data_IF_563966939470
#
_entry.id   IF_563966939470
#
_cell.length_a   1.000
_cell.length_b   1.000
_cell.length_c   1.000
_cell.angle_alpha   90.00
_cell.angle_beta   90.00
_cell.angle_gamma   90.00
#
_symmetry.space_group_name_H-M   'P 1'
#
loop_
_entity.id
_entity.type
_entity.pdbx_description
1 polymer ?
#
# COMPACT_ATOMS: atom_id res chain seq x y z
N UNK A 1 12.20 -24.02 -16.93
CA UNK A 1 14.39 -24.72 -17.19
C UNK A 1 14.57 -23.94 -15.91
N UNK A 2 15.69 -25.34 -15.43
CA UNK A 2 16.35 -24.86 -13.97
C UNK A 2 17.23 -24.29 -14.20
N UNK A 3 17.71 -23.69 -15.52
CA UNK A 3 19.05 -23.10 -15.39
C UNK A 3 18.58 -21.24 -15.04
N UNK A 4 17.34 -21.32 -14.79
CA UNK A 4 16.52 -19.89 -14.61
C UNK A 4 16.64 -19.59 -12.87
N UNK A 5 16.61 -20.74 -11.80
CA UNK A 5 16.84 -20.67 -10.73
C UNK A 5 17.81 -21.13 -10.12
N UNK A 6 19.02 -22.40 -10.62
CA UNK A 6 19.71 -22.90 -10.20
C UNK A 6 20.89 -22.29 -11.30
N UNK A 7 21.84 -21.68 -10.78
CA UNK A 7 23.40 -21.67 -11.66
C UNK A 7 23.62 -22.66 -12.18
N UNK A 8 24.20 -23.22 -13.66
CA UNK A 8 25.08 -24.37 -14.00
C UNK A 8 24.27 -25.78 -13.83
N UNK A 9 22.84 -25.60 -13.84
CA UNK A 9 22.14 -27.16 -13.61
C UNK A 9 21.47 -27.53 -15.61
N UNK A 10 22.41 -28.11 -15.57
CA UNK A 10 22.16 -28.76 -17.09
C UNK A 10 21.49 -30.41 -17.14
N UNK A 11 20.86 -30.80 -15.52
CA UNK A 11 20.32 -31.83 -15.42
C UNK A 11 18.94 -32.11 -15.71
N UNK A 12 18.25 -32.81 -15.67
CA UNK A 12 16.44 -33.19 -16.24
C UNK A 12 16.05 -34.14 -15.06
N UNK A 13 14.82 -33.20 -14.63
CA UNK A 13 14.28 -34.14 -13.83
C UNK A 13 13.34 -35.19 -14.35
N UNK A 14 13.13 -36.41 -13.81
CA UNK A 14 12.03 -37.55 -14.21
C UNK A 14 10.56 -36.73 -14.35
N UNK A 15 9.40 -37.12 -14.77
CA UNK A 15 8.17 -36.20 -14.18
C UNK A 15 7.47 -37.22 -13.48
N UNK A 16 8.07 -36.83 -12.17
CA UNK A 16 7.30 -38.04 -11.13
C UNK A 16 6.84 -36.82 -9.92
N UNK A 17 6.13 -37.09 -9.42
CA UNK A 17 5.12 -36.22 -8.24
C UNK A 17 6.35 -35.62 -7.14
N UNK A 18 6.53 -35.06 -6.89
CA UNK A 18 7.46 -34.28 -5.42
C UNK A 18 9.00 -34.30 -5.91
N UNK A 19 9.42 -35.04 -7.26
CA UNK A 19 10.50 -34.88 -7.42
C UNK A 19 11.27 -33.28 -7.67
N UNK A 20 12.04 -33.26 -7.39
CA UNK A 20 12.76 -31.89 -7.57
C UNK A 20 13.96 -31.72 -7.26
N UNK A 21 14.59 -30.48 -7.21
CA UNK A 21 15.95 -30.38 -7.52
C UNK A 21 16.04 -29.39 -6.03
N UNK A 22 17.02 -29.48 -5.20
CA UNK A 22 17.31 -28.49 -3.93
C UNK A 22 18.79 -28.32 -3.57
N UNK A 23 19.31 -26.43 -3.43
CA UNK A 23 20.69 -26.38 -3.01
C UNK A 23 20.79 -26.43 -2.10
N UNK A 24 21.75 -27.25 -1.38
CA UNK A 24 22.15 -27.25 -0.26
C UNK A 24 23.89 -27.27 0.05
N UNK A 25 24.20 -26.26 0.70
CA UNK A 25 25.64 -26.01 0.74
C UNK A 25 26.07 -25.62 -0.74
N UNK A 26 25.46 -25.00 -1.68
CA UNK A 26 26.08 -24.75 -2.90
C UNK A 26 26.51 -25.76 -3.90
N UNK A 27 25.65 -26.95 -3.78
CA UNK A 27 25.53 -27.76 -4.31
C UNK A 27 23.88 -28.36 -4.73
N UNK A 28 23.67 -28.56 -6.00
CA UNK A 28 22.50 -29.29 -6.16
C UNK A 28 22.45 -30.75 -6.55
N UNK A 29 21.50 -30.98 -5.22
CA UNK A 29 21.04 -31.96 -4.97
C UNK A 29 19.63 -32.72 -5.50
N UNK A 30 19.48 -33.77 -6.29
CA UNK A 30 18.23 -34.50 -6.29
C UNK A 30 17.24 -34.84 -5.55
N UNK A 31 15.73 -34.40 -5.32
CA UNK A 31 15.40 -34.67 -3.56
C UNK A 31 14.29 -35.45 -4.30
N UNK A 32 13.16 -36.57 -3.59
CA UNK A 32 12.15 -36.73 -3.52
C UNK A 32 11.23 -36.34 -2.42
N UNK A 33 10.51 -35.60 -2.87
CA UNK A 33 9.32 -35.08 -1.50
C UNK A 33 8.56 -36.04 -1.20
N UNK A 34 8.41 -36.37 0.01
CA UNK A 34 7.08 -37.36 0.16
C UNK A 34 5.73 -36.54 0.05
N UNK A 35 4.79 -36.92 -0.54
CA UNK A 35 3.36 -36.56 -0.92
C UNK A 35 2.80 -36.59 0.38
N UNK A 36 1.90 -35.45 0.53
CA UNK A 36 1.70 -35.01 1.77
C UNK A 36 0.23 -35.33 2.12
N UNK A 37 -0.34 -35.96 1.37
CA UNK A 37 -1.89 -36.49 1.54
C UNK A 37 -1.55 -37.86 0.83
N UNK A 38 -2.07 -39.42 1.18
CA UNK A 38 -2.46 -40.60 0.79
C UNK A 38 -3.74 -40.36 -0.54
N UNK A 39 -3.28 -41.07 -1.70
CA UNK A 39 -4.03 -41.04 -3.03
C UNK A 39 -3.45 -41.61 -4.49
N UNK A 40 -3.93 -42.87 -4.73
CA UNK A 40 -3.58 -43.25 -6.39
C UNK A 40 -3.38 -42.31 -6.98
N UNK A 41 -4.71 -41.50 -7.13
CA UNK A 41 -5.26 -40.87 -8.17
C UNK A 41 -5.02 -39.37 -8.11
N UNK A 42 -5.00 -38.34 -8.74
CA UNK A 42 -4.79 -36.92 -8.19
C UNK A 42 -5.95 -36.02 -7.59
N UNK A 43 -6.68 -36.38 -8.16
CA UNK A 43 -8.56 -36.34 -7.61
C UNK A 43 -8.85 -36.39 -6.27
N UNK A 44 -8.14 -37.49 -5.80
CA UNK A 44 -8.39 -38.27 -4.17
C UNK A 44 -7.48 -37.51 -3.48
N UNK A 45 -6.36 -37.21 -3.49
CA UNK A 45 -4.95 -35.98 -2.92
C UNK A 45 -6.06 -34.15 -2.81
N UNK A 46 -6.46 -34.48 -4.00
CA UNK A 46 -7.36 -32.88 -4.35
C UNK A 46 -8.11 -33.00 -3.04
N UNK A 47 -9.01 -33.68 -2.79
CA UNK A 47 -10.29 -34.22 -1.89
C UNK A 47 -9.79 -34.38 -0.42
N UNK A 48 -8.29 -34.88 -0.21
CA UNK A 48 -8.15 -35.06 0.92
C UNK A 48 -7.40 -33.63 1.47
N UNK A 49 -6.87 -32.83 0.46
CA UNK A 49 -6.24 -31.64 0.39
C UNK A 49 -6.80 -30.81 1.23
N UNK A 50 -8.66 -30.85 0.44
CA UNK A 50 -9.62 -29.74 0.87
C UNK A 50 -10.18 -30.17 1.97
N UNK A 51 -10.30 -31.29 2.58
CA UNK A 51 -11.04 -31.53 3.60
C UNK A 51 -9.99 -31.26 4.96
N UNK A 52 -9.25 -31.27 4.19
CA UNK A 52 -7.45 -31.39 5.83
C UNK A 52 -7.70 -29.56 5.87
N UNK A 53 -7.42 -29.16 4.92
CA UNK A 53 -7.57 -27.30 5.01
C UNK A 53 -9.14 -26.77 5.48
N UNK A 54 -10.12 -27.12 5.31
CA UNK A 54 -11.33 -27.16 5.76
C UNK A 54 -11.21 -27.76 7.46
N UNK A 55 -10.99 -28.40 8.12
CA UNK A 55 -11.04 -28.88 8.99
C UNK A 55 -10.16 -27.79 9.83
N UNK A 56 -8.49 -27.29 9.09
CA UNK A 56 -7.86 -26.43 10.20
C UNK A 56 -8.46 -25.27 10.00
N UNK A 57 -9.26 -24.46 8.80
CA UNK A 57 -9.86 -23.65 8.91
C UNK A 57 -10.90 -23.39 10.15
N UNK A 58 -11.53 -24.65 9.98
CA UNK A 58 -12.61 -24.55 10.94
C UNK A 58 -11.88 -24.61 12.63
N UNK A 59 -10.62 -24.65 12.74
CA UNK A 59 -9.73 -25.12 13.94
C UNK A 59 -9.26 -23.95 14.55
N UNK A 60 -9.24 -22.87 13.07
CA UNK A 60 -7.88 -21.84 13.27
C UNK A 60 -8.62 -20.61 13.70
N UNK A 61 -8.50 -19.69 14.89
CA UNK A 61 -8.92 -18.23 15.38
C UNK A 61 -8.06 -17.14 14.97
N UNK A 62 -7.35 -17.64 14.11
CA UNK A 62 -6.50 -16.45 13.34
C UNK A 62 -6.15 -16.41 12.06
N UNK A 63 -6.92 -15.66 11.51
CA UNK A 63 -7.41 -15.62 10.14
C UNK A 63 -6.18 -14.22 9.68
N UNK A 64 -5.51 -15.08 8.72
CA UNK A 64 -4.59 -14.36 7.37
C UNK A 64 -4.55 -13.08 7.37
N UNK A 65 -3.45 -12.02 7.87
CA UNK A 65 -3.78 -10.45 7.37
C UNK A 65 -4.11 -10.32 6.43
N UNK A 66 -5.20 -9.28 5.60
CA UNK A 66 -5.59 -9.47 3.91
C UNK A 66 -4.13 -9.03 3.62
N UNK A 67 -4.01 -9.05 2.76
CA UNK A 67 -3.00 -8.09 1.65
C UNK A 67 -3.89 -6.51 1.08
N UNK A 68 -3.13 -5.45 1.61
CA UNK A 68 -3.83 -4.39 1.34
C UNK A 68 -3.49 -3.89 0.08
N UNK A 69 -4.65 -3.56 -0.73
CA UNK A 69 -4.74 -3.20 -1.90
C UNK A 69 -4.73 -1.50 -1.45
N UNK A 70 -4.19 -0.79 -2.44
CA UNK A 70 -4.20 0.81 -3.25
C UNK A 70 -6.14 0.83 -3.72
N UNK A 71 -6.19 1.48 -3.20
CA UNK A 71 -7.94 2.05 -3.20
C UNK A 71 -8.12 2.59 -5.00
N UNK A 72 -8.37 2.39 -6.18
CA UNK A 72 -8.25 3.18 -7.39
C UNK A 72 -9.09 4.30 -7.09
N UNK A 73 -9.18 5.19 -6.22
CA UNK A 73 -9.39 6.45 -5.79
C UNK A 73 -9.03 6.81 -4.42
N UNK A 74 -7.78 7.50 -3.99
CA UNK A 74 -7.78 7.97 -3.04
C UNK A 74 -8.40 9.22 -2.31
N UNK A 75 -9.09 9.37 -1.80
CA UNK A 75 -10.11 10.39 -1.06
C UNK A 75 -10.10 10.95 0.15
N UNK A 76 -10.04 11.90 -0.04
CA UNK A 76 -9.82 12.30 1.18
C UNK A 76 -10.42 12.02 2.69
N UNK A 77 -12.39 11.83 2.08
CA UNK A 77 -13.31 10.84 3.51
C UNK A 77 -12.17 9.81 3.64
N UNK A 78 -11.34 8.37 2.41
CA UNK A 78 -11.11 7.61 2.89
C UNK A 78 -9.82 7.66 3.27
N UNK A 79 -9.13 8.88 3.14
CA UNK A 79 -7.55 9.08 4.37
C UNK A 79 -8.26 9.35 5.64
N UNK A 80 -9.34 10.04 5.83
CA UNK A 80 -9.87 10.63 7.37
C UNK A 80 -10.30 9.10 7.78
N UNK A 81 -11.42 8.36 7.29
CA UNK A 81 -11.81 7.62 7.89
C UNK A 81 -10.78 6.55 8.46
N UNK A 82 -9.91 5.82 7.36
CA UNK A 82 -8.84 5.18 8.16
C UNK A 82 -7.95 5.27 8.63
N UNK A 83 -7.67 6.69 8.32
CA UNK A 83 -6.06 6.99 9.06
C UNK A 83 -6.52 8.07 10.30
N UNK A 84 -7.40 8.56 10.28
CA UNK A 84 -7.86 9.93 11.08
C UNK A 84 -7.58 9.78 12.69
N UNK A 85 -7.26 8.71 13.05
CA UNK A 85 -7.06 8.63 14.74
C UNK A 85 -5.31 8.27 14.56
N UNK A 86 -4.70 8.50 13.41
CA UNK A 86 -3.18 8.61 13.35
C UNK A 86 -3.09 9.97 13.20
N UNK A 87 -3.68 10.70 12.59
CA UNK A 87 -3.43 12.01 12.34
C UNK A 87 -3.76 12.82 13.84
N UNK A 88 -4.71 12.39 14.90
CA UNK A 88 -5.50 13.30 15.66
C UNK A 88 -3.93 13.11 16.83
N UNK A 89 -3.80 14.49 17.62
CA UNK A 89 -3.10 14.30 18.75
C UNK A 89 -1.71 14.97 18.32
N UNK A 90 -0.67 15.08 17.42
CA UNK A 90 0.51 15.52 16.89
C UNK A 90 0.28 16.55 15.80
N UNK A 91 -0.62 16.76 15.36
CA UNK A 91 -1.06 17.66 14.16
C UNK A 91 -0.04 17.69 12.77
N UNK A 92 -0.49 15.69 12.60
CA UNK A 92 0.05 15.26 11.87
C UNK A 92 -0.65 15.25 10.59
N UNK A 93 -0.33 14.83 9.31
CA UNK A 93 -0.92 14.86 8.25
C UNK A 93 -0.59 13.98 7.31
N UNK A 94 -2.16 13.47 7.00
CA UNK A 94 -1.62 11.98 5.97
C UNK A 94 -1.47 12.46 4.63
N UNK A 95 -0.19 12.56 3.95
CA UNK A 95 0.28 12.76 2.54
C UNK A 95 -0.47 11.85 1.17
N UNK A 96 -0.72 10.94 1.65
CA UNK A 96 -0.71 9.48 0.51
C UNK A 96 -0.58 8.36 1.35
N UNK A 97 -0.95 7.22 0.45
CA UNK A 97 -0.49 5.91 1.15
C UNK A 97 0.88 5.63 0.25
N UNK A 98 1.92 4.82 0.89
CA UNK A 98 2.73 3.86 0.82
C UNK A 98 2.53 2.66 -0.13
N UNK A 99 3.67 2.40 -1.31
CA UNK A 99 2.87 1.94 -2.25
C UNK A 99 3.15 0.48 -1.70
N UNK A 100 4.31 0.00 -1.10
CA UNK A 100 4.72 -1.11 -0.44
C UNK A 100 3.64 -1.68 0.49
N UNK A 101 3.25 -1.42 1.83
CA UNK A 101 2.78 -1.63 2.27
C UNK A 101 1.24 -1.05 2.81
N UNK A 102 0.74 -0.26 1.81
CA UNK A 102 -0.26 1.01 2.12
C UNK A 102 -0.83 1.73 3.07
N UNK A 103 0.47 1.74 3.76
CA UNK A 103 0.27 2.74 5.18
C UNK A 103 0.37 4.11 4.86
N UNK A 104 -0.59 4.84 5.66
CA UNK A 104 -0.26 6.41 5.49
C UNK A 104 1.30 7.02 5.05
N UNK A 105 1.60 8.13 4.66
CA UNK A 105 3.04 8.91 4.81
C UNK A 105 2.54 10.46 5.48
N UNK A 106 2.49 10.07 6.71
CA UNK A 106 2.81 10.84 7.73
C UNK A 106 3.70 12.42 7.72
N UNK A 107 2.90 13.33 7.12
CA UNK A 107 3.50 14.47 7.58
C UNK A 107 3.78 15.38 8.63
N UNK A 108 4.16 15.77 9.51
CA UNK A 108 4.79 16.25 10.58
C UNK A 108 4.48 17.68 10.36
N UNK A 109 3.54 18.29 10.62
CA UNK A 109 3.67 19.26 10.21
C UNK A 109 3.95 20.84 10.99
N UNK A 110 4.12 20.23 12.69
CA UNK A 110 4.28 20.56 13.33
C UNK A 110 5.92 20.78 13.10
N UNK A 111 6.66 19.90 12.62
CA UNK A 111 8.86 20.10 12.01
C UNK A 111 8.60 20.79 11.08
N UNK A 112 7.63 21.03 9.84
CA UNK A 112 8.20 21.02 8.77
C UNK A 112 7.55 23.00 8.50
N UNK A 113 9.07 23.27 8.27
CA UNK A 113 8.74 24.84 8.45
C UNK A 113 8.77 25.18 6.64
N UNK A 114 9.11 24.17 5.68
CA UNK A 114 9.18 24.60 4.00
C UNK A 114 8.65 23.64 3.58
N UNK A 115 7.84 23.24 2.66
CA UNK A 115 7.54 21.86 1.99
C UNK A 115 7.26 22.49 0.59
N UNK A 116 8.16 22.07 -0.25
CA UNK A 116 8.12 22.18 -1.52
C UNK A 116 7.48 20.83 -2.46
N UNK A 117 6.18 21.37 -3.13
CA UNK A 117 5.69 20.45 -4.10
C UNK A 117 5.89 20.51 -5.57
N UNK A 118 7.03 19.72 -6.41
CA UNK A 118 7.56 20.11 -7.39
C UNK A 118 6.92 18.44 -8.40
N UNK A 119 6.35 19.04 -9.76
CA UNK A 119 5.99 18.19 -10.64
C UNK A 119 5.46 18.67 -12.13
N UNK A 120 5.17 18.21 -12.69
CA UNK A 120 5.26 18.60 -14.53
C UNK A 120 3.65 19.32 -14.24
N UNK A 121 3.27 19.91 -14.97
CA UNK A 121 1.86 20.51 -15.77
C UNK A 121 0.68 18.89 -15.58
N UNK A 122 0.25 19.15 -15.00
CA UNK A 122 -0.94 18.11 -14.80
C UNK A 122 -0.90 16.72 -14.09
N UNK A 123 0.40 16.97 -13.32
CA UNK A 123 1.10 15.53 -12.61
C UNK A 123 -0.09 15.93 -11.10
N UNK A 124 -0.89 16.72 -11.00
CA UNK A 124 -1.71 16.77 -9.78
C UNK A 124 -1.19 17.50 -8.75
N UNK A 125 -0.24 18.48 -8.62
CA UNK A 125 0.30 19.49 -7.39
C UNK A 125 -0.17 20.11 -6.92
N UNK A 126 -1.66 21.23 -7.62
CA UNK A 126 -2.46 21.61 -6.67
C UNK A 126 -4.01 21.04 -6.17
N UNK A 127 -3.72 20.06 -6.89
CA UNK A 127 -4.93 18.97 -6.29
C UNK A 127 -4.59 19.02 -4.78
N UNK A 128 -3.38 18.45 -4.72
CA UNK A 128 -2.17 18.25 -3.80
C UNK A 128 -2.56 19.20 -2.42
N UNK A 129 -2.10 19.90 -2.99
CA UNK A 129 -2.15 21.39 -1.94
C UNK A 129 -3.50 21.89 -1.68
N UNK A 130 -4.72 21.78 -2.60
CA UNK A 130 -5.92 21.73 -2.08
C UNK A 130 -6.28 21.03 -1.08
N UNK A 131 -5.94 19.56 -1.08
CA UNK A 131 -5.84 18.22 0.14
C UNK A 131 -5.53 18.84 1.00
N UNK A 132 -4.36 18.87 0.97
CA UNK A 132 -3.80 19.41 2.02
C UNK A 132 -4.46 20.40 3.49
N UNK A 133 -4.66 21.41 2.62
CA UNK A 133 -5.93 22.55 3.33
C UNK A 133 -7.15 21.67 3.81
N UNK A 134 -7.64 21.56 2.85
CA UNK A 134 -8.86 20.44 3.24
C UNK A 134 -9.19 19.62 4.44
N UNK A 135 -8.00 18.72 4.30
CA UNK A 135 -7.18 17.91 5.35
C UNK A 135 -6.89 18.37 6.50
N UNK A 136 -6.76 19.76 6.65
CA UNK A 136 -6.33 20.65 7.66
C UNK A 136 -7.49 20.91 8.55
N UNK A 137 -8.55 21.60 7.30
CA UNK A 137 -9.77 22.05 7.80
C UNK A 137 -10.62 20.62 8.72
N UNK A 138 -10.64 19.62 8.22
CA UNK A 138 -11.14 18.49 8.59
C UNK A 138 -10.59 17.81 9.86
N UNK A 139 -9.37 17.45 9.88
CA UNK A 139 -9.20 16.71 10.84
C UNK A 139 -9.07 17.96 12.10
N UNK A 140 -8.91 19.49 11.92
CA UNK A 140 -8.21 20.40 12.87
C UNK A 140 -9.06 21.74 12.67
N UNK A 141 -10.42 21.63 12.32
CA UNK A 141 -11.39 22.17 12.56
C UNK A 141 -11.31 23.66 13.11
N UNK A 142 -10.81 24.87 12.85
CA UNK A 142 -11.00 26.14 13.45
C UNK A 142 -9.74 26.56 14.08
N UNK A 143 -8.64 25.23 14.30
CA UNK A 143 -7.47 25.50 14.34
C UNK A 143 -6.23 25.69 13.33
N UNK A 144 -6.81 25.39 12.34
CA UNK A 144 -5.59 25.69 10.94
C UNK A 144 -6.16 27.16 10.23
N UNK A 145 -5.24 27.90 9.66
CA UNK A 145 -5.70 29.05 9.31
C UNK A 145 -4.88 29.27 7.68
N UNK A 146 -4.95 29.47 6.86
CA UNK A 146 -4.50 29.10 5.32
C UNK A 146 -3.80 30.30 4.99
N UNK A 147 -3.06 31.17 4.36
CA UNK A 147 -3.12 31.95 3.64
C UNK A 147 -2.43 31.61 2.00
N UNK A 148 -3.01 32.28 1.40
CA UNK A 148 -2.98 31.53 -0.23
C UNK A 148 -2.43 32.65 -1.06
N UNK A 149 -1.03 32.78 -1.39
CA UNK A 149 -0.32 33.56 -2.24
C UNK A 149 -0.33 32.99 -3.48
N UNK A 150 -1.63 33.11 -4.86
CA UNK A 150 -1.30 31.85 -5.79
C UNK A 150 -0.85 33.18 -7.52
N UNK A 151 -0.02 32.54 -8.39
CA UNK A 151 0.10 32.96 -9.50
C UNK A 151 -0.98 33.21 -10.49
N UNK A 152 -0.79 34.20 -11.79
CA UNK A 152 -1.49 34.74 -12.87
C UNK A 152 -2.37 33.76 -12.94
N UNK A 153 -1.96 32.46 -12.96
CA UNK A 153 -2.78 31.10 -13.23
C UNK A 153 -4.34 30.93 -12.71
N UNK A 154 -4.34 31.66 -11.47
CA UNK A 154 -5.54 31.52 -10.50
C UNK A 154 -5.93 29.92 -10.31
N UNK A 155 -4.70 29.18 -10.00
CA UNK A 155 -5.00 27.48 -9.90
C UNK A 155 -5.61 26.89 -8.64
N UNK A 156 -5.56 27.95 -7.66
CA UNK A 156 -6.10 28.05 -6.24
C UNK A 156 -6.78 28.73 -5.98
N UNK A 157 -7.64 29.39 -7.15
CA UNK A 157 -8.89 30.60 -6.74
C UNK A 157 -10.29 29.85 -6.25
N UNK A 158 -10.40 28.60 -6.16
CA UNK A 158 -11.49 27.90 -6.24
C UNK A 158 -11.33 27.99 -4.43
N UNK A 159 -10.36 28.54 -3.78
CA UNK A 159 -9.89 27.94 -2.21
C UNK A 159 -10.69 29.63 -1.60
N UNK A 160 -11.01 30.27 -2.21
CA UNK A 160 -10.87 31.56 -1.68
C UNK A 160 -12.40 31.44 -0.69
N UNK A 161 -13.07 30.36 -0.98
CA UNK A 161 -13.87 30.75 0.12
C UNK A 161 -14.42 29.93 1.21
N UNK A 162 -12.87 28.90 0.76
CA UNK A 162 -12.99 27.77 2.24
C UNK A 162 -12.90 28.74 3.32
N UNK A 163 -13.76 27.85 4.34
CA UNK A 163 -13.76 28.05 5.76
C UNK A 163 -12.80 28.52 6.54
N UNK A 164 -11.31 27.72 6.43
CA UNK A 164 -9.87 28.03 7.18
C UNK A 164 -9.15 29.41 6.15
N UNK A 165 -9.33 29.58 4.77
CA UNK A 165 -8.95 30.13 4.09
C UNK A 165 -8.86 31.89 4.44
N UNK A 166 -7.95 32.64 5.13
CA UNK A 166 -7.84 33.94 5.89
C UNK A 166 -7.78 34.69 5.09
N UNK A 167 -6.90 34.47 4.23
CA UNK A 167 -6.69 35.75 2.95
C UNK A 167 -5.63 34.86 1.32
N UNK A 168 -6.38 35.18 0.62
CA UNK A 168 -6.27 35.12 -0.61
C UNK A 168 -5.55 36.39 -1.54
N UNK A 169 -4.35 36.03 -2.10
CA UNK A 169 -4.08 37.30 -2.77
C UNK A 169 -2.95 36.69 -4.08
N UNK A 170 -2.94 37.59 -5.50
CA UNK A 170 -2.33 36.77 -6.56
C UNK A 170 -1.06 37.63 -6.16
N UNK A 171 0.06 36.79 -6.99
CA UNK A 171 1.43 37.73 -7.11
C UNK A 171 1.41 38.16 -8.31
N UNK A 172 1.32 39.31 -8.77
CA UNK A 172 1.65 40.19 -10.04
C UNK A 172 2.77 39.28 -10.50
#
# INVERSE_FOLDING_TARGET
EYSAIFEHCNRRLEHLPGRCFAEVDKQILECQAYLPFAGEKEFERAEAIRGYIEKRNGECTEVARKIPLIPPVLSMNYMAQQFGNMMRGHFDLAAGLNYEDVMPYMLRMSSIGVLAVVGREGSGRYNWIKYVADMLELMYPGRSKVYISDGIGKKLASMKEKRNVVRYSMIA
#
